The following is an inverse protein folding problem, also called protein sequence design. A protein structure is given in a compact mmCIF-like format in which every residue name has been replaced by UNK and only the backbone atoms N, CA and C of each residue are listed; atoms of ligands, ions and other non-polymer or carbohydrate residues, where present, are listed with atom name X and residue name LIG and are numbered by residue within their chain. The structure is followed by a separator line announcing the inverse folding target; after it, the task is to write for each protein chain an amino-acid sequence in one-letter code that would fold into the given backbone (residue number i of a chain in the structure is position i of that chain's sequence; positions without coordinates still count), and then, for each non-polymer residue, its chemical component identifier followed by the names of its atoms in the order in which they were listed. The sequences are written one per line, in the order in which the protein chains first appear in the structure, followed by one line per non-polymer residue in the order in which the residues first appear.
data_IF_172124278999
#
_entry.id   IF_172124278999
#
_cell.length_a   1.000
_cell.length_b   1.000
_cell.length_c   1.000
_cell.angle_alpha   90.00
_cell.angle_beta   90.00
_cell.angle_gamma   90.00
#
_symmetry.space_group_name_H-M   'P 1'
#
loop_
_entity.id
_entity.type
_entity.pdbx_description
1 polymer ?
#
# COMPACT_ATOMS: atom_id res chain seq x y z
N UNK A 1 17.38 -10.96 2.63
CA UNK A 1 16.01 -10.26 3.21
C UNK A 1 16.84 -9.76 4.55
N UNK A 2 16.12 -8.45 5.11
CA UNK A 2 16.98 -7.71 5.72
C UNK A 2 16.34 -8.69 7.34
N UNK A 3 17.22 -9.22 8.38
CA UNK A 3 17.35 -10.35 9.51
C UNK A 3 16.33 -9.86 10.12
N UNK A 4 16.57 -8.47 10.62
CA UNK A 4 15.61 -7.86 11.81
C UNK A 4 14.61 -7.22 11.17
N UNK A 5 13.87 -7.38 10.24
CA UNK A 5 12.81 -6.69 9.54
C UNK A 5 11.80 -6.44 10.58
N UNK A 6 10.86 -7.65 10.88
CA UNK A 6 9.88 -7.43 11.95
C UNK A 6 9.88 -7.02 13.28
N UNK A 7 11.33 -6.94 13.58
CA UNK A 7 11.83 -6.30 14.99
C UNK A 7 11.33 -5.04 14.74
N UNK A 8 12.42 -4.44 13.45
CA UNK A 8 12.59 -2.78 13.07
C UNK A 8 11.28 -2.18 12.90
N UNK A 9 10.26 -3.30 12.11
CA UNK A 9 9.03 -2.61 12.11
C UNK A 9 8.32 -2.22 13.04
N UNK A 10 8.60 -3.59 14.15
CA UNK A 10 7.02 -3.24 15.83
C UNK A 10 7.96 -2.10 16.31
N UNK A 11 9.42 -1.80 16.70
CA UNK A 11 9.52 -0.40 16.90
C UNK A 11 9.09 0.37 16.11
N UNK A 12 9.61 0.44 15.01
CA UNK A 12 9.26 1.41 14.15
C UNK A 12 7.10 1.85 14.93
N UNK A 13 6.48 1.59 14.60
CA UNK A 13 5.22 1.29 15.05
C UNK A 13 5.04 1.71 16.48
N UNK A 14 5.50 1.13 17.56
CA UNK A 14 6.10 1.43 18.77
C UNK A 14 6.11 3.10 18.71
N UNK A 15 7.26 3.91 18.31
CA UNK A 15 7.60 5.11 18.26
C UNK A 15 6.47 5.79 17.35
N UNK A 16 5.86 5.41 16.38
CA UNK A 16 5.05 6.27 15.81
C UNK A 16 3.91 6.05 16.75
N UNK A 17 3.24 5.66 17.37
CA UNK A 17 1.95 5.40 18.04
C UNK A 17 2.56 6.69 19.44
N UNK A 18 3.69 6.57 19.99
CA UNK A 18 4.25 7.53 21.23
C UNK A 18 4.79 8.61 21.21
N UNK A 19 5.34 9.14 19.55
CA UNK A 19 5.40 10.45 19.39
C UNK A 19 4.82 10.90 18.24
N UNK A 20 3.46 10.51 17.07
CA UNK A 20 3.17 11.24 16.33
C UNK A 20 1.42 11.25 17.05
N UNK A 21 1.20 12.61 16.99
CA UNK A 21 -0.40 12.93 16.89
C UNK A 21 -1.25 13.16 15.85
N UNK A 22 -2.48 12.44 15.81
CA UNK A 22 -3.35 12.65 14.26
C UNK A 22 -4.14 14.02 14.10
N UNK A 23 -3.67 15.27 15.36
CA UNK A 23 -4.21 16.59 14.40
C UNK A 23 -3.96 16.92 13.06
N UNK A 24 -2.60 16.71 12.41
CA UNK A 24 -2.39 17.06 11.24
C UNK A 24 -2.29 15.97 10.44
N UNK A 25 -3.09 14.87 10.44
CA UNK A 25 -3.39 13.72 9.86
C UNK A 25 -4.71 13.57 9.24
N UNK A 26 -4.67 14.30 7.72
CA UNK A 26 -6.14 14.71 7.32
C UNK A 26 -6.91 13.70 6.92
N UNK A 27 -5.89 12.52 6.05
CA UNK A 27 -6.32 11.56 5.45
C UNK A 27 -5.46 10.30 4.99
N UNK A 28 -5.65 9.03 5.04
CA UNK A 28 -4.96 7.85 4.61
C UNK A 28 -5.37 7.88 3.52
N UNK A 29 -3.99 7.19 3.08
CA UNK A 29 -3.86 6.26 1.28
C UNK A 29 -3.55 4.89 1.67
N UNK A 30 -4.20 3.94 1.36
CA UNK A 30 -4.34 2.49 2.12
C UNK A 30 -4.07 1.67 0.96
N UNK A 31 -2.99 1.12 0.20
CA UNK A 31 -2.46 0.03 -0.59
C UNK A 31 -1.49 -0.63 -0.56
N UNK A 32 -1.43 -1.49 -1.36
CA UNK A 32 -0.22 -2.43 -1.12
C UNK A 32 0.92 -2.16 -2.42
N UNK A 33 2.31 -3.12 -2.61
CA UNK A 33 3.04 -2.98 -3.79
C UNK A 33 3.18 -4.47 -3.98
N UNK A 34 3.17 -4.85 -5.18
CA UNK A 34 4.09 -5.86 -5.89
C UNK A 34 5.63 -6.23 -5.48
N UNK A 35 5.74 -7.77 -4.90
CA UNK A 35 6.83 -7.90 -4.94
C UNK A 35 7.99 -8.18 -6.30
N UNK A 36 9.23 -7.21 -6.46
CA UNK A 36 9.73 -6.92 -7.68
C UNK A 36 10.46 -8.85 -7.64
N UNK A 37 10.33 -8.97 -8.76
CA UNK A 37 10.99 -10.13 -8.94
C UNK A 37 11.99 -10.67 -9.31
N UNK A 38 12.60 -9.22 -10.18
CA UNK A 38 14.35 -9.04 -10.93
C UNK A 38 14.47 -7.27 -9.89
N UNK A 39 15.49 -6.93 -9.48
CA UNK A 39 16.23 -5.75 -9.57
C UNK A 39 15.42 -4.40 -10.61
N UNK A 40 15.03 -3.15 -9.66
CA UNK A 40 14.40 -2.53 -11.22
C UNK A 40 15.83 -1.37 -11.14
N UNK A 41 16.81 -2.17 -11.92
CA UNK A 41 17.58 -1.06 -12.88
C UNK A 41 17.87 -1.49 -13.80
N UNK A 42 19.06 -0.47 -14.68
CA UNK A 42 18.73 -0.54 -16.24
C UNK A 42 18.41 -1.41 -17.19
N UNK A 43 17.37 -1.73 -17.84
CA UNK A 43 17.10 -2.81 -17.89
C UNK A 43 15.50 -3.79 -18.20
N UNK A 44 15.69 -3.04 -16.85
CA UNK A 44 14.14 -3.60 -16.03
C UNK A 44 12.69 -2.70 -17.25
N UNK A 45 11.85 -3.35 -17.33
CA UNK A 45 10.73 -2.65 -18.18
C UNK A 45 10.18 -1.63 -17.27
N UNK A 46 10.39 -1.13 -15.63
CA UNK A 46 9.73 0.01 -14.83
C UNK A 46 10.79 1.03 -15.11
N UNK A 47 12.40 0.72 -15.53
CA UNK A 47 13.81 1.45 -15.44
C UNK A 47 13.15 2.95 -16.32
N UNK A 48 13.22 3.64 -15.39
CA UNK A 48 13.57 5.36 -16.10
C UNK A 48 15.05 5.82 -15.26
N UNK A 49 15.33 6.16 -16.17
CA UNK A 49 16.60 6.89 -16.20
C UNK A 49 15.93 7.72 -15.29
N UNK A 50 17.35 8.44 -14.40
CA UNK A 50 17.43 9.35 -13.58
C UNK A 50 16.03 9.09 -12.16
N UNK A 51 15.28 8.32 -12.25
CA UNK A 51 14.72 7.56 -11.16
C UNK A 51 14.91 7.26 -10.09
N UNK A 52 14.80 7.44 -9.09
CA UNK A 52 14.93 5.86 -8.12
C UNK A 52 14.60 4.77 -7.76
N UNK A 53 15.09 3.49 -7.72
CA UNK A 53 14.14 2.22 -7.74
C UNK A 53 12.99 2.44 -6.96
N UNK A 54 13.06 2.88 -6.09
CA UNK A 54 11.39 2.97 -4.93
C UNK A 54 10.78 3.92 -5.76
N UNK A 55 11.12 4.76 -6.17
CA UNK A 55 10.07 5.88 -7.43
C UNK A 55 9.42 4.96 -8.61
N UNK A 56 10.32 4.51 -9.44
CA UNK A 56 10.31 3.20 -10.44
C UNK A 56 8.66 2.47 -9.89
N UNK A 57 8.96 1.80 -8.31
CA UNK A 57 8.29 0.64 -7.84
C UNK A 57 6.81 1.38 -7.52
N UNK A 58 7.13 2.99 -6.65
CA UNK A 58 5.78 3.26 -6.30
C UNK A 58 5.06 3.88 -7.45
N UNK A 59 5.44 3.62 -8.85
CA UNK A 59 4.88 4.43 -10.12
C UNK A 59 4.59 3.64 -10.86
N UNK A 60 5.05 1.76 -10.55
CA UNK A 60 4.36 1.13 -11.79
C UNK A 60 3.60 -0.26 -10.91
N UNK A 61 3.84 -0.24 -9.80
CA UNK A 61 3.62 -1.64 -9.01
C UNK A 61 2.70 -1.93 -7.82
N UNK A 62 2.35 -0.24 -7.55
CA UNK A 62 1.30 -0.38 -6.39
C UNK A 62 -0.10 -1.78 -6.83
N UNK A 63 -0.47 -2.51 -5.85
CA UNK A 63 -1.50 -2.93 -5.68
C UNK A 63 -2.18 -2.80 -4.98
N UNK A 64 -3.83 -3.34 -5.32
CA UNK A 64 -4.69 -2.94 -4.16
C UNK A 64 -4.22 -4.21 -2.50
N UNK A 65 -4.86 -4.08 -1.42
CA UNK A 65 -4.39 -4.64 -0.26
C UNK A 65 -4.78 -6.00 -0.54
N UNK A 66 -4.62 -6.99 0.03
CA UNK A 66 -5.08 -8.56 -0.16
C UNK A 66 -5.18 -8.86 -1.49
N UNK A 67 -4.13 -8.39 -2.34
CA UNK A 67 -4.03 -9.06 -3.92
C UNK A 67 -2.71 -9.98 -3.88
N UNK A 68 -2.77 -10.56 -3.27
CA UNK A 68 -1.74 -11.72 -2.99
C UNK A 68 -1.08 -12.36 -4.49
N UNK A 69 -2.18 -13.06 -5.24
CA UNK A 69 -2.62 -13.28 -6.62
C UNK A 69 -1.61 -12.54 -7.93
N UNK A 70 -1.64 -11.03 -7.16
CA UNK A 70 -0.72 -10.04 -8.17
C UNK A 70 0.11 -9.55 -7.44
N UNK A 71 0.89 -10.64 -6.59
CA UNK A 71 2.36 -9.82 -5.91
C UNK A 71 2.11 -9.21 -4.57
N UNK A 72 1.34 -8.78 -4.03
CA UNK A 72 0.72 -7.76 -2.63
C UNK A 72 1.30 -8.60 -1.64
N UNK A 73 2.66 -8.16 -0.71
CA UNK A 73 3.17 -8.71 0.42
C UNK A 73 3.36 -7.44 1.35
N UNK A 74 3.15 -6.57 1.32
CA UNK A 74 3.47 -5.36 2.69
C UNK A 74 2.60 -5.97 3.66
N UNK A 75 3.44 -5.57 5.17
CA UNK A 75 2.42 -5.55 6.48
C UNK A 75 1.52 -4.42 6.21
N UNK A 76 0.79 -4.32 5.36
CA UNK A 76 0.04 -2.89 5.66
C UNK A 76 -1.47 -2.84 6.39
N UNK A 77 -1.86 -4.22 6.48
CA UNK A 77 -2.85 -4.22 7.90
C UNK A 77 -2.46 -4.14 8.93
N UNK A 78 -1.39 -4.29 9.14
CA UNK A 78 -0.66 -3.85 10.60
C UNK A 78 -0.69 -3.09 10.66
N UNK A 79 -0.12 -1.65 9.90
CA UNK A 79 0.07 -0.55 9.58
C UNK A 79 -1.14 0.41 10.05
N UNK A 80 -2.55 -0.09 9.15
CA UNK A 80 -3.52 0.40 9.50
C UNK A 80 -4.58 0.52 11.09
N UNK A 81 -4.36 -0.78 11.15
CA UNK A 81 -4.56 -1.54 12.09
C UNK A 81 -3.98 -0.44 13.69
N UNK A 82 -2.84 -0.35 13.41
CA UNK A 82 -2.23 0.80 14.72
C UNK A 82 -2.68 1.83 14.28
N UNK A 83 -2.50 2.55 13.11
CA UNK A 83 -3.71 4.15 13.11
C UNK A 83 -4.89 4.04 13.50
N UNK A 84 -5.41 3.10 12.99
CA UNK A 84 -7.00 3.23 13.80
C UNK A 84 -7.53 2.92 15.04
N UNK A 85 -6.60 1.67 15.12
CA UNK A 85 -7.06 1.07 16.84
C UNK A 85 -6.83 1.75 17.51
N UNK A 86 -5.21 1.68 17.65
CA UNK A 86 -4.13 2.11 18.63
C UNK A 86 -4.00 3.68 19.05
N UNK A 87 -4.00 4.25 17.39
CA UNK A 87 -3.79 6.43 17.63
C UNK A 87 -5.59 6.64 17.55
N UNK A 88 -6.26 5.77 17.13
CA UNK A 88 -8.09 6.20 17.07
C UNK A 88 -8.43 7.60 15.49
N UNK A 89 -7.34 7.21 14.79
CA UNK A 89 -7.91 7.61 13.62
C UNK A 89 -9.08 7.66 12.81
N UNK A 90 -10.02 8.16 12.75
CA UNK A 90 -11.25 8.63 12.29
C UNK A 90 -11.78 9.40 10.97
N UNK A 91 -10.67 9.86 10.05
CA UNK A 91 -10.82 10.56 8.88
C UNK A 91 -10.96 9.33 7.79
N UNK A 92 -10.74 10.35 6.51
CA UNK A 92 -10.99 9.80 5.42
C UNK A 92 -9.71 8.54 4.89
N UNK A 93 -10.31 7.76 4.43
CA UNK A 93 -9.93 6.40 3.86
C UNK A 93 -9.54 6.57 2.72
N UNK A 94 -8.54 6.05 1.19
CA UNK A 94 -8.83 6.23 -0.33
C UNK A 94 -8.09 4.83 0.01
N UNK A 95 -8.38 4.50 -1.46
CA UNK A 95 -6.85 3.57 -2.45
C UNK A 95 -6.33 3.92 -3.61
N UNK A 96 -5.32 4.72 -3.19
CA UNK A 96 -4.41 5.46 -4.09
C UNK A 96 -3.77 4.19 -5.07
N UNK A 97 -3.91 4.30 -6.43
CA UNK A 97 -3.33 3.19 -6.78
C UNK A 97 -2.48 3.85 -8.22
N UNK A 98 -0.96 3.39 -8.18
CA UNK A 98 0.19 3.64 -9.46
C UNK A 98 0.11 2.38 -9.68
N UNK A 99 -0.14 1.62 -10.85
CA UNK A 99 0.29 0.45 -11.45
C UNK A 99 0.25 1.08 -12.85
N UNK A 100 1.34 0.14 -13.83
CA UNK A 100 0.95 -0.16 -14.83
C UNK A 100 -0.47 -0.35 -15.58
N UNK A 101 -1.01 -1.27 -15.23
CA UNK A 101 -2.33 -2.11 -15.11
C UNK A 101 -3.48 -0.76 -15.83
N UNK A 102 -3.50 0.57 -15.28
CA UNK A 102 -4.03 1.75 -15.23
C UNK A 102 -3.85 2.65 -16.67
N UNK A 103 -2.86 1.56 -17.19
CA UNK A 103 -2.22 2.37 -18.63
C UNK A 103 -2.78 1.80 -19.55
N UNK A 104 -3.48 0.10 -19.54
CA UNK A 104 -3.60 -0.77 -20.63
C UNK A 104 -5.12 -0.37 -21.35
N UNK A 105 -5.05 -0.90 -22.66
CA UNK A 105 -6.13 -0.71 -23.21
C UNK A 105 -7.55 -1.39 -22.97
N UNK A 106 -8.30 -0.36 -23.00
CA UNK A 106 -9.88 -1.51 -22.23
C UNK A 106 -10.94 -0.49 -21.87
N UNK A 107 -12.03 -0.44 -22.32
CA UNK A 107 -13.10 0.31 -21.52
C UNK A 107 -13.66 0.14 -20.10
N UNK A 108 -13.02 -1.44 -19.63
CA UNK A 108 -13.44 -1.85 -18.50
C UNK A 108 -12.45 -1.84 -17.87
N UNK A 109 -11.10 -1.07 -17.51
CA UNK A 109 -9.90 -0.95 -17.21
C UNK A 109 -10.37 -0.13 -15.78
N UNK A 110 -11.40 1.33 -16.00
CA UNK A 110 -11.37 1.93 -15.10
C UNK A 110 -12.53 1.13 -14.09
N UNK A 111 -13.34 0.55 -14.26
CA UNK A 111 -14.79 -0.20 -13.57
C UNK A 111 -14.06 -1.18 -12.88
N UNK A 112 -12.83 -2.06 -13.42
CA UNK A 112 -12.24 -3.07 -12.96
C UNK A 112 -11.55 -2.87 -12.04
N UNK A 113 -10.62 -1.36 -11.96
CA UNK A 113 -9.81 -1.25 -10.74
C UNK A 113 -10.81 -0.16 -9.34
N UNK A 114 -12.04 0.27 -10.00
CA UNK A 114 -13.08 0.40 -8.67
C UNK A 114 -13.45 -0.71 -7.97
N UNK A 115 -14.19 -1.78 -8.77
CA UNK A 115 -14.68 -3.15 -8.28
C UNK A 115 -13.06 -3.82 -7.31
N UNK A 116 -11.97 -4.14 -7.81
CA UNK A 116 -10.67 -4.00 -7.10
C UNK A 116 -10.21 -3.45 -5.81
N UNK A 117 -10.95 -2.07 -6.02
CA UNK A 117 -10.35 -1.05 -4.51
C UNK A 117 -11.19 -1.17 -4.42
N UNK A 118 -12.99 -1.40 -4.18
CA UNK A 118 -13.80 -1.69 -3.15
C UNK A 118 -14.00 -3.14 -2.56
N UNK A 119 -13.58 -3.97 -3.29
CA UNK A 119 -12.82 -5.53 -2.13
C UNK A 119 -11.94 -5.06 -1.73
N UNK A 120 -11.14 -5.02 -1.72
CA UNK A 120 -10.08 -4.60 -1.02
C UNK A 120 -10.74 -4.18 0.05
N UNK A 121 -10.99 -2.57 0.22
CA UNK A 121 -11.88 -2.15 1.53
C UNK A 121 -12.92 -2.75 2.14
N UNK A 122 -13.77 -3.39 1.19
CA UNK A 122 -14.60 -4.12 2.05
C UNK A 122 -14.11 -5.47 2.88
N UNK A 123 -12.81 -6.20 2.19
CA UNK A 123 -12.52 -6.66 2.91
C UNK A 123 -11.42 -6.56 4.20
N UNK A 124 -11.17 -5.29 4.48
CA UNK A 124 -10.12 -4.43 5.23
C UNK A 124 -10.82 -4.19 6.57
N UNK A 125 -12.35 -3.85 5.98
CA UNK A 125 -13.34 -3.12 7.26
C UNK A 125 -13.83 -4.62 7.80
N UNK A 126 -13.92 -6.06 7.20
CA UNK A 126 -14.04 -6.95 7.60
C UNK A 126 -13.03 -7.29 8.84
N UNK A 127 -11.98 -7.22 8.27
CA UNK A 127 -10.49 -7.28 9.09
C UNK A 127 -10.34 -7.12 10.16
N UNK A 128 -10.70 -5.46 10.20
CA UNK A 128 -10.21 -4.56 11.54
C UNK A 128 -11.99 -4.36 12.34
N UNK A 129 -12.78 -5.29 11.94
CA UNK A 129 -14.09 -5.11 12.32
C UNK A 129 -14.51 -3.49 12.70
N UNK A 130 -14.19 -2.56 11.09
CA UNK A 130 -14.89 -1.56 11.26
C UNK A 130 -16.06 -1.39 11.70
N UNK A 131 -16.59 -0.24 12.26
CA UNK A 131 -18.14 0.35 12.26
C UNK A 131 -18.71 1.69 11.36
#
# INVERSE_FOLDING_TARGET
MTPNADQDMKESLERLVRDVTLDKVFYIQVVDAERMESPLVKGHPFHVDGNPARMNWSRNARAFLYEEDRGAYLPVEKIVKVLIQDMGYKGYISMELFSRTMSEEGKDVPQTHAERGIRAWNKLVERLELK
#
